data_IF_191306068736
#
_entry.id   IF_191306068736
#
_cell.length_a   1.000
_cell.length_b   1.000
_cell.length_c   1.000
_cell.angle_alpha   90.00
_cell.angle_beta   90.00
_cell.angle_gamma   90.00
#
_symmetry.space_group_name_H-M   'P 1'
#
loop_
_entity.id
_entity.type
_entity.pdbx_description
1 polymer ?
#
# COMPACT_ATOMS: atom_id res chain seq x y z
N UNK A 1 -0.63 15.35 -1.47
CA UNK A 1 0.83 14.30 -1.17
C UNK A 1 1.41 14.62 0.11
N UNK A 2 0.49 14.07 1.53
CA UNK A 2 1.45 14.13 3.13
C UNK A 2 2.52 14.11 2.69
N UNK A 3 3.59 14.64 4.09
CA UNK A 3 4.41 14.13 5.08
C UNK A 3 4.35 13.51 6.08
N UNK A 4 4.19 12.38 6.46
CA UNK A 4 4.46 11.28 7.29
C UNK A 4 5.86 11.89 8.28
N UNK A 5 5.47 12.32 9.40
CA UNK A 5 6.50 12.76 10.36
C UNK A 5 7.67 10.90 10.75
N UNK A 6 8.34 11.67 10.79
CA UNK A 6 9.59 10.34 10.50
C UNK A 6 9.61 9.49 11.86
N UNK A 7 9.62 10.62 13.15
CA UNK A 7 9.56 10.14 14.58
C UNK A 7 8.19 9.82 15.14
N UNK A 8 6.73 9.57 14.58
CA UNK A 8 6.12 8.98 14.66
C UNK A 8 6.42 8.05 15.35
N UNK A 9 5.10 7.90 16.78
CA UNK A 9 5.04 7.19 17.95
C UNK A 9 3.64 6.07 17.74
N UNK A 10 3.09 6.74 16.58
CA UNK A 10 1.52 6.32 16.37
C UNK A 10 1.12 5.31 14.98
N UNK A 11 1.16 4.36 15.19
CA UNK A 11 0.79 3.30 14.69
C UNK A 11 -0.53 4.15 13.42
N UNK A 12 -0.90 3.01 12.62
CA UNK A 12 -2.31 3.65 11.72
C UNK A 12 -1.28 4.48 10.47
N UNK A 13 0.03 5.09 10.39
CA UNK A 13 0.83 5.54 9.27
C UNK A 13 1.37 5.25 8.13
N UNK A 14 0.94 5.23 6.96
CA UNK A 14 1.86 4.19 6.44
C UNK A 14 2.37 4.77 4.98
N UNK A 15 3.54 4.91 4.51
CA UNK A 15 4.28 4.30 3.44
C UNK A 15 3.85 3.24 2.33
N UNK A 16 3.16 3.87 1.06
CA UNK A 16 2.41 2.91 0.15
C UNK A 16 3.76 2.75 -0.88
N UNK A 17 3.69 1.85 -2.01
CA UNK A 17 4.79 1.94 -2.69
C UNK A 17 3.94 1.12 -3.38
N UNK A 18 4.09 0.76 -5.13
CA UNK A 18 3.70 -0.20 -5.83
C UNK A 18 5.16 -0.63 -7.10
N UNK A 19 5.79 -1.85 -6.84
CA UNK A 19 6.71 -2.15 -7.31
C UNK A 19 6.56 -3.15 -8.08
N UNK A 20 6.91 -2.84 -9.34
CA UNK A 20 6.76 -3.49 -10.91
C UNK A 20 7.98 -4.71 -11.05
N UNK A 21 7.22 -5.86 -11.42
CA UNK A 21 8.01 -7.19 -11.41
C UNK A 21 8.23 -7.21 -13.08
N UNK A 22 8.77 -6.35 -13.82
CA UNK A 22 8.82 -5.85 -15.16
C UNK A 22 9.87 -7.31 -15.41
N UNK A 23 11.49 -6.82 -14.51
CA UNK A 23 12.45 -7.32 -14.82
C UNK A 23 13.37 -6.19 -15.72
N UNK A 24 13.37 -6.90 -17.16
CA UNK A 24 14.39 -5.52 -17.59
C UNK A 24 13.44 -4.62 -18.93
N UNK A 25 12.41 -5.41 -18.84
CA UNK A 25 11.45 -4.63 -20.16
C UNK A 25 9.67 -4.54 -19.32
N UNK A 26 9.10 -3.76 -19.15
CA UNK A 26 7.45 -3.40 -18.91
C UNK A 26 6.93 -3.48 -20.09
N UNK A 27 7.46 -4.53 -21.21
CA UNK A 27 6.74 -4.70 -21.98
C UNK A 27 5.40 -6.07 -21.70
N UNK A 28 4.88 -6.04 -21.85
CA UNK A 28 3.20 -6.93 -21.71
C UNK A 28 2.89 -6.87 -20.17
N UNK A 29 2.02 -8.20 -19.72
CA UNK A 29 1.53 -8.26 -18.80
C UNK A 29 2.57 -8.58 -17.87
N UNK A 30 2.79 -8.18 -16.79
CA UNK A 30 3.57 -8.40 -15.32
C UNK A 30 3.16 -8.24 -14.34
N UNK A 31 3.43 -9.24 -13.13
CA UNK A 31 2.67 -9.15 -11.70
C UNK A 31 3.47 -7.48 -11.02
N UNK A 32 2.81 -7.10 -10.32
CA UNK A 32 3.01 -5.65 -9.39
C UNK A 32 2.71 -6.17 -8.15
N UNK A 33 3.50 -5.50 -6.98
CA UNK A 33 3.04 -5.74 -5.68
C UNK A 33 2.44 -4.28 -4.89
N UNK A 34 1.33 -4.39 -4.25
CA UNK A 34 1.76 -3.28 -3.28
C UNK A 34 2.09 -3.72 -2.24
N UNK A 35 2.94 -2.68 -1.66
CA UNK A 35 3.58 -2.47 -0.28
C UNK A 35 3.08 -1.43 0.18
N UNK A 36 2.64 -1.85 1.68
CA UNK A 36 2.36 -1.06 2.73
C UNK A 36 3.59 -1.23 4.08
N UNK A 37 4.11 0.03 4.45
CA UNK A 37 4.67 -0.06 5.87
C UNK A 37 4.24 0.88 6.76
N UNK A 38 3.95 0.45 7.89
CA UNK A 38 3.58 1.51 8.84
C UNK A 38 4.99 2.07 9.10
N UNK A 39 5.02 3.42 9.70
CA UNK A 39 6.34 3.96 10.06
C UNK A 39 6.49 3.74 11.39
N UNK A 40 5.72 3.67 12.63
CA UNK A 40 5.99 4.06 13.80
C UNK A 40 6.37 2.53 14.30
N UNK A 41 5.70 1.18 13.73
CA UNK A 41 5.93 0.04 14.31
C UNK A 41 7.03 -0.81 12.83
N UNK A 42 7.00 -0.49 12.03
CA UNK A 42 7.76 -1.28 11.26
C UNK A 42 6.61 -2.42 10.33
N UNK A 43 5.30 -2.49 10.92
CA UNK A 43 4.55 -3.69 10.53
C UNK A 43 4.42 -3.41 9.01
N UNK A 44 4.53 -4.69 7.96
CA UNK A 44 4.27 -4.50 6.76
C UNK A 44 3.24 -5.76 6.08
N UNK A 45 3.07 -5.02 5.40
CA UNK A 45 2.15 -6.15 4.17
C UNK A 45 2.37 -6.11 2.77
N UNK A 46 2.33 -7.48 2.37
CA UNK A 46 2.15 -6.65 0.53
C UNK A 46 1.71 -7.78 0.13
N UNK A 47 0.47 -7.25 -1.19
CA UNK A 47 -0.61 -7.92 -2.08
C UNK A 47 0.43 -8.18 -3.01
N UNK A 48 0.43 -9.14 -3.45
CA UNK A 48 0.51 -9.57 -5.35
C UNK A 48 -0.52 -9.19 -6.26
N UNK A 49 -0.09 -8.27 -7.21
CA UNK A 49 -1.19 -7.77 -8.06
C UNK A 49 -1.24 -8.37 -9.72
N UNK A 50 -2.26 -8.56 -10.46
CA UNK A 50 -2.68 -9.04 -11.82
C UNK A 50 -2.79 -7.44 -12.08
N UNK A 51 -1.74 -6.89 -12.86
CA UNK A 51 -2.11 -4.87 -12.84
C UNK A 51 -2.18 -4.17 -12.09
N UNK A 52 -2.34 -2.88 -12.31
CA UNK A 52 -1.97 -1.73 -11.90
C UNK A 52 -3.77 -1.34 -11.52
N UNK A 53 -4.67 -1.46 -12.41
CA UNK A 53 -5.88 -0.61 -12.35
C UNK A 53 -6.76 -0.62 -11.31
N UNK A 54 -7.38 0.51 -10.92
CA UNK A 54 -8.01 0.76 -9.86
C UNK A 54 -8.94 -0.43 -9.28
N UNK A 55 -9.88 -1.20 -9.30
CA UNK A 55 -9.71 -2.19 -9.13
C UNK A 55 -9.05 -3.21 -8.19
N UNK A 56 -7.78 -3.47 -9.20
CA UNK A 56 -7.66 -3.83 -8.89
C UNK A 56 -6.63 -3.78 -7.24
N UNK A 57 -6.48 -2.45 -7.41
CA UNK A 57 -5.93 -1.57 -6.40
C UNK A 57 -6.37 -1.20 -5.15
N UNK A 58 -8.12 -1.18 -4.88
CA UNK A 58 -9.20 -1.10 -4.65
C UNK A 58 -9.00 -2.91 -3.58
N UNK A 59 -8.98 -3.38 -4.49
CA UNK A 59 -9.44 -5.03 -3.77
C UNK A 59 -7.98 -4.99 -3.05
N UNK A 60 -6.67 -4.77 -3.51
CA UNK A 60 -5.57 -5.17 -2.39
C UNK A 60 -5.42 -3.80 -1.35
N UNK A 61 -6.14 -2.83 -1.01
CA UNK A 61 -5.95 -2.34 -0.07
C UNK A 61 -6.81 -2.68 0.81
N UNK A 62 -8.29 -3.07 0.35
CA UNK A 62 -9.33 -3.86 1.53
C UNK A 62 -8.63 -5.06 1.70
N UNK A 63 -7.94 -5.91 1.32
CA UNK A 63 -7.14 -7.51 1.85
C UNK A 63 -6.11 -6.31 2.85
N UNK A 64 -5.38 -5.46 2.66
CA UNK A 64 -4.57 -5.30 3.55
C UNK A 64 -5.15 -4.59 4.94
N UNK A 65 -6.65 -3.96 4.96
CA UNK A 65 -7.05 -3.42 5.68
C UNK A 65 -7.81 -4.79 6.73
N UNK A 66 -8.03 -5.78 6.51
CA UNK A 66 -8.76 -6.32 6.72
C UNK A 66 -7.20 -7.30 8.06
N UNK A 67 -6.05 -6.88 7.46
CA UNK A 67 -4.88 -7.39 8.29
C UNK A 67 -4.29 -6.97 9.28
N UNK A 68 -4.62 -5.11 8.96
CA UNK A 68 -3.93 -4.38 9.82
C UNK A 68 -4.27 -4.30 11.61
N UNK A 69 -3.47 -4.61 12.51
CA UNK A 69 -3.44 -5.06 13.75
C UNK A 69 -4.08 -3.97 14.61
N UNK A 70 -3.88 -2.39 14.12
CA UNK A 70 -4.05 -1.31 14.83
C UNK A 70 -4.98 -0.64 14.58
N UNK A 71 -5.94 0.89 14.76
CA UNK A 71 -6.68 1.80 14.66
C UNK A 71 -5.83 2.54 13.52
N UNK A 72 -6.90 2.88 12.51
CA UNK A 72 -6.38 3.79 11.50
C UNK A 72 -6.79 5.84 11.84
N UNK A 73 -5.72 5.99 12.29
CA UNK A 73 -6.37 7.65 12.34
C UNK A 73 -7.17 8.52 11.56
N UNK A 74 -6.82 7.98 10.15
CA UNK A 74 -7.51 8.80 9.21
C UNK A 74 -7.52 7.77 8.06
N UNK A 75 -8.66 7.43 7.52
CA UNK A 75 -8.34 6.95 5.93
C UNK A 75 -9.62 8.00 5.22
N UNK A 76 -9.14 8.70 4.23
CA UNK A 76 -9.35 9.56 3.72
C UNK A 76 -9.53 9.30 2.10
N UNK A 77 -10.71 8.48 1.59
CA UNK A 77 -10.91 8.64 -0.04
C UNK A 77 -11.25 10.08 -0.51
N UNK A 78 -10.53 10.55 -1.19
CA UNK A 78 -10.61 11.38 -2.05
C UNK A 78 -11.90 10.92 -3.13
N UNK A 79 -12.96 10.94 -2.85
CA UNK A 79 -13.95 10.64 -4.24
C UNK A 79 -13.61 12.14 -5.10
N UNK A 80 -13.19 11.64 -6.31
CA UNK A 80 -13.08 12.62 -7.67
C UNK A 80 -14.35 11.47 -8.85
#
# INVERSE_FOLDING_TARGET
MGRIDWETKEAGHFEVYLVHHSGPSAAGEYLHALQLVDVATGWSERVALKGCGQQAMEAAFEHVLTHVPFALPSVTFSDE
#
